data_IF_520162819860
#
_entry.id   IF_520162819860
#
_cell.length_a   1.000
_cell.length_b   1.000
_cell.length_c   1.000
_cell.angle_alpha   90.00
_cell.angle_beta   90.00
_cell.angle_gamma   90.00
#
_symmetry.space_group_name_H-M   'P 1'
#
loop_
_entity.id
_entity.type
_entity.pdbx_description
1 polymer ?
#
# COMPACT_ATOMS: atom_id res chain seq x y z
N UNK A 1 0.16 34.84 1.48
CA UNK A 1 1.77 35.01 0.72
C UNK A 1 2.22 33.89 1.24
N UNK A 2 2.39 33.48 2.87
CA UNK A 2 2.97 32.19 2.96
C UNK A 2 1.86 31.01 2.65
N UNK A 3 0.32 30.64 2.36
CA UNK A 3 0.19 30.16 2.10
C UNK A 3 -0.46 29.60 0.88
N UNK A 4 0.17 30.57 -0.20
CA UNK A 4 0.75 30.34 -1.59
C UNK A 4 2.10 29.35 -1.93
N UNK A 5 2.59 29.68 -1.07
CA UNK A 5 4.26 28.88 -1.21
C UNK A 5 3.69 27.59 -0.74
N UNK A 6 2.98 27.26 0.19
CA UNK A 6 2.82 25.96 0.64
C UNK A 6 2.15 25.12 -0.06
N UNK A 7 0.66 25.95 -0.57
CA UNK A 7 -0.71 24.88 -1.39
C UNK A 7 0.04 24.74 -2.79
N UNK A 8 0.68 25.50 -3.52
CA UNK A 8 0.91 25.51 -5.15
C UNK A 8 2.02 24.72 -5.24
N UNK A 9 3.03 23.75 -4.45
CA UNK A 9 3.73 22.41 -4.99
C UNK A 9 2.49 21.33 -4.68
N UNK A 10 1.71 21.68 -3.61
CA UNK A 10 0.72 20.35 -3.73
C UNK A 10 -0.33 20.38 -4.63
N UNK A 11 -1.10 21.56 -5.30
CA UNK A 11 -2.04 21.91 -6.59
C UNK A 11 -1.10 21.11 -7.32
N UNK A 12 0.08 21.74 -7.73
CA UNK A 12 0.66 21.41 -8.90
C UNK A 12 1.67 19.60 -8.96
N UNK A 13 1.26 19.34 -7.81
CA UNK A 13 1.74 17.74 -7.87
C UNK A 13 0.48 16.63 -7.89
N UNK A 14 -0.81 17.50 -7.37
CA UNK A 14 -1.92 16.66 -7.36
C UNK A 14 -2.87 17.07 -8.71
N UNK A 15 -2.38 18.53 -9.63
CA UNK A 15 -2.60 18.47 -11.02
C UNK A 15 -1.80 17.53 -11.90
N UNK A 16 -0.37 17.22 -11.29
CA UNK A 16 0.21 16.10 -12.11
C UNK A 16 -0.02 15.00 -12.36
N UNK A 17 -0.37 14.44 -10.91
CA UNK A 17 -1.04 13.06 -10.63
C UNK A 17 -2.24 12.70 -11.20
N UNK A 18 -3.30 13.48 -11.38
CA UNK A 18 -4.44 13.46 -12.23
C UNK A 18 -4.25 13.64 -13.53
N UNK A 19 -3.29 14.71 -14.58
CA UNK A 19 -3.12 14.39 -15.95
C UNK A 19 -2.33 13.26 -16.11
N UNK A 20 -1.26 13.09 -15.71
CA UNK A 20 -0.77 11.36 -15.41
C UNK A 20 -1.45 10.07 -15.88
N UNK A 21 -2.41 10.42 -14.50
CA UNK A 21 -2.98 9.08 -14.98
C UNK A 21 -4.41 9.14 -15.82
N UNK A 22 -4.46 10.73 -16.80
CA UNK A 22 -5.17 10.51 -17.73
C UNK A 22 -4.72 10.41 -18.90
N UNK A 23 -3.37 11.21 -19.27
CA UNK A 23 -2.56 10.49 -20.62
C UNK A 23 -1.95 9.33 -20.68
N UNK A 24 -1.68 8.22 -19.49
CA UNK A 24 -1.51 7.09 -19.35
C UNK A 24 -2.46 5.86 -20.21
N UNK A 25 -1.79 5.81 -21.25
CA UNK A 25 -2.86 4.94 -22.31
C UNK A 25 -2.09 3.39 -21.82
N UNK A 26 -2.46 2.93 -21.57
CA UNK A 26 -2.33 1.20 -20.76
C UNK A 26 -2.58 0.43 -21.80
N UNK A 27 -3.17 1.34 -22.55
CA UNK A 27 -4.32 0.09 -23.75
C UNK A 27 -3.86 -1.25 -24.15
N UNK A 28 -2.61 -1.80 -24.34
CA UNK A 28 -1.92 -2.64 -24.46
C UNK A 28 -1.08 -3.32 -23.10
N UNK A 29 -1.50 -3.54 -22.27
CA UNK A 29 -1.31 -3.60 -20.71
C UNK A 29 -2.05 -5.47 -20.43
N UNK A 30 -1.10 -6.54 -20.04
CA UNK A 30 -1.79 -7.67 -20.25
C UNK A 30 -0.96 -7.59 -18.73
N UNK A 31 -1.72 -7.91 -17.48
CA UNK A 31 -1.54 -8.48 -16.07
C UNK A 31 -0.98 -9.37 -15.85
N UNK A 32 0.00 -10.17 -15.37
CA UNK A 32 0.01 -12.31 -15.02
C UNK A 32 -1.03 -12.41 -14.25
N UNK A 33 -1.39 -13.63 -14.29
CA UNK A 33 -2.12 -14.02 -13.22
C UNK A 33 -1.53 -14.27 -11.67
N UNK A 34 -2.50 -14.11 -10.70
CA UNK A 34 -3.42 -13.73 -10.70
C UNK A 34 -4.29 -12.25 -11.02
N UNK A 35 -3.59 -11.32 -11.19
CA UNK A 35 -3.64 -9.78 -11.67
C UNK A 35 -4.69 -10.09 -13.24
N UNK A 36 -4.72 -10.70 -13.74
CA UNK A 36 -5.64 -10.51 -15.16
C UNK A 36 -6.41 -10.13 -14.90
N UNK A 37 -7.63 -10.00 -14.02
CA UNK A 37 -8.71 -9.22 -13.84
C UNK A 37 -8.95 -7.60 -13.34
N UNK A 38 -7.37 -6.98 -12.86
CA UNK A 38 -7.18 -5.87 -12.41
C UNK A 38 -7.28 -4.80 -13.31
N UNK A 39 -7.58 -5.37 -14.77
CA UNK A 39 -7.13 -4.85 -15.99
C UNK A 39 -8.15 -3.42 -16.70
N UNK A 40 -9.34 -3.69 -15.78
CA UNK A 40 -10.98 -2.92 -16.05
C UNK A 40 -11.11 -1.59 -15.48
N UNK A 41 -10.14 -1.00 -15.24
CA UNK A 41 -10.47 0.49 -14.11
C UNK A 41 -10.19 1.45 -15.44
N UNK A 42 -11.53 2.36 -14.95
CA UNK A 42 -11.49 3.42 -15.52
C UNK A 42 -10.74 4.42 -15.18
N UNK A 43 -9.77 4.94 -15.85
CA UNK A 43 -8.81 5.82 -15.31
C UNK A 43 -9.02 7.01 -15.59
N UNK A 44 -10.03 7.35 -17.14
CA UNK A 44 -10.55 8.57 -17.21
C UNK A 44 -11.86 9.20 -16.12
N UNK A 45 -12.46 8.45 -15.35
CA UNK A 45 -12.91 9.18 -14.17
C UNK A 45 -12.40 8.81 -13.15
N UNK A 46 -11.18 8.00 -12.81
CA UNK A 46 -10.13 8.23 -11.64
C UNK A 46 -9.51 10.00 -11.83
N UNK A 47 -9.24 10.12 -13.21
CA UNK A 47 -8.40 11.59 -13.35
C UNK A 47 -8.82 12.59 -12.54
N UNK A 48 -10.80 12.49 -13.59
CA UNK A 48 -11.78 13.39 -13.35
C UNK A 48 -12.13 13.83 -11.95
N UNK A 49 -11.82 12.56 -11.60
CA UNK A 49 -12.36 12.63 -9.70
C UNK A 49 -11.32 13.23 -9.17
N UNK A 50 -9.77 13.16 -9.13
CA UNK A 50 -8.97 13.52 -8.74
C UNK A 50 -8.47 14.99 -8.77
N UNK A 51 -9.18 15.49 -10.27
CA UNK A 51 -9.28 16.87 -10.02
C UNK A 51 -10.02 17.79 -9.96
N UNK A 52 -10.84 17.44 -9.30
CA UNK A 52 -12.21 17.96 -8.32
C UNK A 52 -11.75 17.58 -6.48
N UNK A 53 -10.80 17.02 -6.18
CA UNK A 53 -10.42 16.83 -4.69
C UNK A 53 -10.49 18.29 -4.24
N UNK A 54 -11.03 18.37 -2.75
CA UNK A 54 -10.38 19.31 -1.84
C UNK A 54 -9.29 18.59 -1.70
N UNK A 55 -8.05 19.48 -1.43
CA UNK A 55 -6.76 19.48 -1.15
C UNK A 55 -6.65 19.52 0.54
N UNK A 56 -7.45 20.31 0.67
CA UNK A 56 -7.37 20.28 2.44
C UNK A 56 -8.28 19.27 2.81
N UNK A 57 -8.98 18.31 2.61
CA UNK A 57 -9.13 17.01 3.11
C UNK A 57 -8.45 16.25 3.43
N UNK A 58 -8.43 15.63 5.02
CA UNK A 58 -7.88 15.04 5.83
C UNK A 58 -8.54 13.26 5.97
N UNK A 59 -8.01 12.63 5.56
CA UNK A 59 -8.50 11.14 5.60
C UNK A 59 -8.02 10.58 7.17
N UNK A 60 -9.12 10.31 7.55
CA UNK A 60 -8.58 9.45 8.72
C UNK A 60 -8.37 8.16 8.63
N UNK A 61 -7.24 7.23 8.85
CA UNK A 61 -7.05 6.16 9.07
C UNK A 61 -6.38 5.55 10.62
N UNK A 62 -6.57 4.04 10.35
CA UNK A 62 -6.40 2.87 11.67
C UNK A 62 -4.63 3.68 11.69
N UNK A 63 -3.83 4.26 11.09
CA UNK A 63 -2.45 5.14 11.35
C UNK A 63 -2.69 6.38 11.95
N UNK A 64 -3.79 6.98 11.68
CA UNK A 64 -3.89 8.40 12.16
C UNK A 64 -4.50 9.04 10.92
N UNK A 65 -4.92 10.62 10.86
CA UNK A 65 -4.49 11.13 9.71
C UNK A 65 -3.41 11.52 8.79
N UNK A 66 -4.23 11.39 7.48
CA UNK A 66 -3.20 11.88 6.49
C UNK A 66 -3.78 12.67 5.40
N UNK A 67 -3.16 13.53 4.91
CA UNK A 67 -3.49 14.50 4.24
C UNK A 67 -4.03 13.98 2.73
N UNK A 68 -4.71 14.72 1.70
CA UNK A 68 -5.23 14.13 0.34
C UNK A 68 -4.23 14.29 -0.83
N UNK A 69 -3.10 15.43 -0.29
CA UNK A 69 -2.71 15.75 -1.05
C UNK A 69 -1.51 15.10 -1.09
N UNK A 70 -0.70 14.00 0.05
CA UNK A 70 -0.50 13.14 0.10
C UNK A 70 -0.61 11.67 -1.16
N UNK A 71 -1.51 11.58 -1.79
CA UNK A 71 -1.90 10.93 -2.91
C UNK A 71 -0.48 11.22 -4.02
N UNK A 72 -0.31 12.31 -4.05
CA UNK A 72 0.30 12.98 -5.01
C UNK A 72 1.33 12.22 -4.91
N UNK A 73 2.19 11.44 -4.12
CA UNK A 73 3.41 10.49 -4.34
C UNK A 73 3.50 9.68 -5.36
N UNK A 74 2.10 8.74 -5.40
CA UNK A 74 1.99 7.71 -6.24
C UNK A 74 1.46 7.71 -7.99
N UNK A 75 2.60 9.03 -8.44
CA UNK A 75 2.88 9.55 -9.85
C UNK A 75 4.00 9.09 -9.88
N UNK A 76 3.63 8.81 -11.52
CA UNK A 76 5.13 8.45 -12.10
C UNK A 76 5.78 7.84 -11.58
N UNK A 77 7.30 8.56 -11.04
CA UNK A 77 8.37 7.44 -10.45
C UNK A 77 8.69 8.01 -9.34
N UNK A 78 8.00 8.84 -8.61
CA UNK A 78 7.76 9.27 -7.46
C UNK A 78 8.07 8.30 -6.11
N UNK A 79 8.73 8.62 -5.17
CA UNK A 79 9.50 7.62 -4.23
C UNK A 79 8.02 7.33 -2.71
N UNK A 80 7.47 6.63 -2.94
CA UNK A 80 6.05 5.84 -1.88
C UNK A 80 7.07 6.69 -0.59
N UNK A 81 6.29 7.11 0.03
CA UNK A 81 6.59 7.93 1.51
C UNK A 81 5.73 6.93 2.56
N UNK A 82 5.66 7.61 3.70
CA UNK A 82 4.90 6.70 4.97
C UNK A 82 3.27 7.06 4.72
N UNK A 83 2.83 7.88 4.12
CA UNK A 83 1.72 7.93 3.89
C UNK A 83 1.05 7.09 2.78
N UNK A 84 1.67 7.02 1.68
CA UNK A 84 1.27 5.88 0.50
C UNK A 84 0.84 4.94 1.16
N UNK A 85 1.69 4.18 1.71
CA UNK A 85 1.89 2.78 2.80
C UNK A 85 1.13 2.99 3.47
N UNK A 86 0.63 3.75 4.51
CA UNK A 86 -0.72 4.22 5.36
C UNK A 86 -2.08 4.09 4.85
N UNK A 87 -2.26 4.65 3.64
CA UNK A 87 -3.06 4.82 3.35
C UNK A 87 -3.42 3.04 2.25
N UNK A 88 -2.36 3.01 1.70
CA UNK A 88 -2.88 1.24 1.12
C UNK A 88 -3.17 0.17 2.12
N UNK A 89 -2.29 0.28 3.15
CA UNK A 89 -3.14 -0.67 4.14
C UNK A 89 -3.55 -0.35 4.82
N UNK A 90 -4.45 0.99 5.41
CA UNK A 90 -5.81 0.86 5.60
C UNK A 90 -6.68 0.39 4.63
N UNK A 91 -6.43 0.74 3.36
CA UNK A 91 -7.60 0.20 2.43
C UNK A 91 -7.27 -1.20 2.53
N UNK A 92 -6.33 -2.29 2.41
CA UNK A 92 -6.31 -3.40 2.60
C UNK A 92 -6.92 -4.53 4.07
N UNK A 93 -6.90 -3.55 5.20
CA UNK A 93 -7.69 -3.94 5.94
C UNK A 93 -9.56 -3.42 5.95
N UNK A 94 -9.40 -2.73 5.84
CA UNK A 94 -10.99 -2.74 5.57
C UNK A 94 -12.14 -3.27 4.73
N UNK A 95 -10.84 -4.08 3.40
CA UNK A 95 -11.55 -5.32 2.54
C UNK A 95 -11.42 -6.20 3.23
N UNK A 96 -11.32 -7.01 4.42
CA UNK A 96 -11.03 -8.12 4.83
C UNK A 96 -11.69 -8.25 6.50
N UNK A 97 -12.79 -7.98 6.79
CA UNK A 97 -13.52 -7.99 8.17
C UNK A 97 -13.72 -9.33 8.88
N UNK A 98 -13.20 -9.46 9.70
CA UNK A 98 -13.75 -10.84 10.75
C UNK A 98 -14.76 -10.58 11.24
N UNK A 99 -14.97 -11.77 12.18
CA UNK A 99 -16.13 -11.58 13.27
C UNK A 99 -16.48 -10.23 13.79
N UNK A 100 -17.29 -9.74 13.80
CA UNK A 100 -17.94 -8.35 14.69
C UNK A 100 -17.07 -7.39 13.79
N UNK A 101 -17.15 -7.27 12.64
CA UNK A 101 -16.90 -6.10 12.08
C UNK A 101 -15.44 -5.73 12.00
N UNK A 102 -14.69 -6.02 12.99
CA UNK A 102 -13.14 -6.02 13.15
C UNK A 102 -12.18 -6.53 11.86
N UNK A 103 -11.30 -5.96 11.27
CA UNK A 103 -10.81 -6.28 10.29
C UNK A 103 -9.88 -7.65 11.28
N UNK A 104 -9.74 -8.74 9.84
CA UNK A 104 -8.88 -9.95 10.15
C UNK A 104 -7.56 -9.49 10.08
N UNK A 105 -7.01 -8.49 9.51
CA UNK A 105 -5.34 -8.07 8.68
C UNK A 105 -5.43 -6.56 9.96
N UNK A 106 -4.16 -6.96 10.44
CA UNK A 106 -3.34 -6.30 11.03
C UNK A 106 -2.53 -5.21 10.23
N UNK A 107 -1.96 -3.99 10.59
CA UNK A 107 -0.79 -3.30 9.90
C UNK A 107 0.16 -2.64 11.21
N UNK A 108 1.37 -2.50 10.45
CA UNK A 108 2.13 -1.56 11.25
C UNK A 108 2.38 -0.09 11.11
N UNK A 109 2.20 1.18 11.91
CA UNK A 109 2.37 2.28 11.20
C UNK A 109 3.84 2.35 10.71
N UNK A 110 3.83 2.62 9.62
CA UNK A 110 4.92 2.73 8.65
C UNK A 110 6.22 3.84 9.10
N UNK A 111 5.59 4.70 10.13
CA UNK A 111 6.23 6.31 10.60
C UNK A 111 7.46 5.36 11.67
N UNK A 112 7.21 4.46 12.41
CA UNK A 112 8.20 4.17 13.20
C UNK A 112 9.17 3.92 12.71
N UNK A 113 9.78 3.56 11.48
CA UNK A 113 11.02 3.17 10.93
C UNK A 113 11.99 4.69 10.77
N UNK A 114 10.99 5.46 10.93
CA UNK A 114 11.53 6.88 10.59
C UNK A 114 11.76 7.76 12.02
N UNK A 115 11.05 7.33 13.03
CA UNK A 115 11.28 7.76 14.44
C UNK A 115 12.84 7.59 15.00
N UNK A 116 13.36 8.21 15.55
CA UNK A 116 15.13 7.82 16.22
C UNK A 116 14.80 7.47 17.16
N UNK A 117 14.12 7.95 18.17
CA UNK A 117 13.81 7.52 19.61
C UNK A 117 13.21 6.58 19.54
N UNK A 118 14.11 5.63 20.32
CA UNK A 118 13.68 4.02 20.96
C UNK A 118 12.46 3.86 21.45
N UNK A 119 12.11 4.84 22.32
CA UNK A 119 10.62 4.84 23.68
C UNK A 119 9.84 5.35 22.50
N UNK A 120 9.61 6.41 21.66
CA UNK A 120 8.41 6.68 20.93
C UNK A 120 8.47 5.82 19.73
N UNK A 121 9.61 5.08 18.91
CA UNK A 121 9.53 4.15 18.12
C UNK A 121 8.28 3.14 18.47
N UNK A 122 9.23 2.50 19.71
CA UNK A 122 8.06 1.52 20.41
C UNK A 122 6.57 1.91 20.86
N UNK A 123 6.37 2.84 21.22
CA UNK A 123 5.00 3.27 20.96
C UNK A 123 4.17 3.85 19.52
N UNK A 124 4.94 3.96 19.10
CA UNK A 124 4.23 3.60 17.23
C UNK A 124 3.95 2.57 16.85
N UNK A 125 4.74 1.42 17.23
CA UNK A 125 4.39 0.01 16.93
C UNK A 125 3.46 -0.25 17.76
N UNK A 126 3.65 -0.25 19.11
CA UNK A 126 2.33 -0.15 20.03
C UNK A 126 1.05 0.30 20.02
N UNK A 127 0.89 1.55 19.70
CA UNK A 127 -0.79 2.17 18.62
C UNK A 127 -0.98 1.66 17.75
N UNK A 128 0.21 0.74 16.97
CA UNK A 128 -0.63 0.40 15.31
C UNK A 128 -1.24 -0.61 15.27
N UNK A 129 -2.51 -0.56 14.25
CA UNK A 129 -3.37 -1.52 14.52
C UNK A 129 -3.21 -2.65 14.15
N UNK A 130 -2.46 -3.67 14.93
CA UNK A 130 -1.86 -4.65 15.03
C UNK A 130 -2.50 -5.91 16.28
N UNK A 131 -2.75 -6.93 15.97
CA UNK A 131 -3.50 -8.06 17.60
C UNK A 131 -1.92 -9.36 17.25
N UNK A 132 -1.67 -9.64 17.89
CA UNK A 132 -1.23 -11.43 18.02
C UNK A 132 -2.53 -12.02 17.48
N UNK A 133 -3.48 -12.00 17.58
CA UNK A 133 -4.87 -12.85 16.87
C UNK A 133 -5.12 -12.33 15.94
N UNK A 134 -4.89 -11.70 15.01
CA UNK A 134 -4.57 -11.34 13.32
C UNK A 134 -4.35 -12.02 13.04
N UNK A 135 -5.43 -12.70 11.59
CA UNK A 135 -4.83 -13.64 10.52
C UNK A 135 -3.67 -13.19 9.59
N UNK A 136 -2.87 -12.11 9.27
CA UNK A 136 -2.34 -11.23 8.56
C UNK A 136 -1.95 -9.88 9.26
N UNK A 137 -0.63 -9.99 9.02
CA UNK A 137 0.05 -8.64 9.86
C UNK A 137 0.72 -7.90 8.88
N UNK A 138 1.00 -6.58 8.55
CA UNK A 138 2.02 -6.16 7.13
C UNK A 138 2.42 -5.46 7.89
N UNK A 139 4.14 -5.57 7.79
CA UNK A 139 4.95 -4.62 8.43
C UNK A 139 5.87 -4.22 7.37
N UNK A 140 5.81 -2.77 7.23
CA UNK A 140 6.72 -1.92 5.83
C UNK A 140 7.80 -2.02 6.58
N UNK A 141 9.05 -2.00 6.07
CA UNK A 141 10.24 -2.01 6.88
C UNK A 141 10.70 -1.36 5.91
N UNK A 142 11.60 0.07 6.62
CA UNK A 142 12.42 1.29 5.96
C UNK A 142 13.71 0.93 6.18
N UNK A 143 14.74 0.96 5.04
CA UNK A 143 16.26 0.52 5.29
C UNK A 143 17.06 1.17 4.27
N UNK A 144 17.64 2.14 4.85
CA UNK A 144 18.50 3.29 4.37
C UNK A 144 18.15 3.43 2.77
N UNK A 145 16.88 4.26 2.32
CA UNK A 145 16.29 4.73 1.62
C UNK A 145 15.17 3.79 1.02
N UNK A 146 15.28 2.74 1.39
CA UNK A 146 14.86 1.73 0.58
C UNK A 146 13.32 0.76 1.77
N UNK A 147 12.50 0.39 0.38
CA UNK A 147 11.00 -0.54 0.77
C UNK A 147 11.52 -1.64 1.01
N UNK A 148 11.21 -2.39 2.33
CA UNK A 148 11.13 -3.93 2.25
C UNK A 148 10.03 -4.23 3.13
N UNK A 149 9.43 -5.08 3.17
CA UNK A 149 7.71 -5.68 3.10
C UNK A 149 8.17 -7.15 3.84
N UNK A 150 6.87 -7.44 5.21
CA UNK A 150 6.97 -8.42 5.91
C UNK A 150 5.44 -8.86 6.44
N UNK A 151 4.92 -9.93 5.67
CA UNK A 151 3.82 -10.55 6.11
C UNK A 151 3.89 -11.80 7.19
N UNK A 152 3.60 -11.49 8.55
CA UNK A 152 3.52 -12.28 9.32
C UNK A 152 1.67 -13.06 9.16
N UNK A 153 1.96 -14.18 8.66
CA UNK A 153 0.87 -15.18 8.19
C UNK A 153 0.38 -16.30 9.14
N UNK A 154 -0.20 -15.34 10.03
CA UNK A 154 -0.59 -16.39 11.11
C UNK A 154 -1.02 -17.79 10.76
N UNK A 155 -2.05 -17.85 9.68
CA UNK A 155 -2.53 -19.03 9.50
C UNK A 155 -1.83 -20.11 8.74
N UNK A 156 -0.47 -19.93 7.65
CA UNK A 156 0.14 -20.67 7.58
C UNK A 156 1.38 -20.82 8.45
N UNK A 157 1.51 -20.24 9.67
CA UNK A 157 2.89 -20.08 10.46
C UNK A 157 3.93 -19.74 9.49
N UNK A 158 3.82 -19.03 9.21
CA UNK A 158 5.11 -18.10 8.25
C UNK A 158 5.32 -16.85 8.10
N UNK A 159 6.66 -16.41 8.44
CA UNK A 159 6.72 -15.01 8.16
C UNK A 159 7.34 -14.42 6.82
N UNK A 160 6.80 -13.93 5.83
CA UNK A 160 7.22 -13.93 4.45
C UNK A 160 7.73 -12.45 4.24
N UNK A 161 9.01 -12.50 4.29
CA UNK A 161 10.05 -11.65 4.32
C UNK A 161 10.30 -11.23 2.76
N UNK A 162 10.53 -9.68 2.59
CA UNK A 162 10.18 -9.30 0.96
C UNK A 162 11.14 -8.32 0.73
N UNK A 163 12.28 -8.31 0.19
CA UNK A 163 12.90 -7.08 -0.42
C UNK A 163 12.74 -6.82 -1.79
N UNK A 164 12.41 -5.64 -2.46
CA UNK A 164 12.59 -5.64 -3.85
C UNK A 164 13.75 -6.05 -4.55
N UNK A 165 14.71 -5.31 -3.69
CA UNK A 165 16.17 -5.49 -4.49
C UNK A 165 16.91 -7.01 -4.69
N UNK A 166 16.15 -7.70 -3.42
CA UNK A 166 16.49 -9.14 -3.29
C UNK A 166 17.86 -9.30 -2.76
N UNK A 167 18.48 -8.26 -1.99
CA UNK A 167 19.98 -8.75 -1.72
C UNK A 167 19.89 -9.72 -0.70
N UNK A 168 20.58 -10.15 -0.12
CA UNK A 168 20.84 -10.70 1.18
C UNK A 168 21.43 -9.44 2.57
N UNK A 169 22.10 -8.82 2.03
CA UNK A 169 22.33 -7.74 2.72
C UNK A 169 20.88 -7.04 3.81
N UNK A 170 19.50 -6.63 2.52
CA UNK A 170 18.79 -6.38 2.79
C UNK A 170 17.88 -7.30 3.79
N UNK A 171 17.35 -8.54 3.23
CA UNK A 171 16.66 -9.67 4.12
C UNK A 171 17.50 -9.47 5.39
N UNK A 172 18.78 -9.55 5.60
CA UNK A 172 19.33 -9.67 7.06
C UNK A 172 19.08 -8.59 7.81
N UNK A 173 18.88 -7.68 7.28
CA UNK A 173 18.17 -6.35 7.55
C UNK A 173 16.98 -6.38 8.55
N UNK A 174 16.14 -7.18 7.29
CA UNK A 174 14.80 -6.90 7.90
C UNK A 174 14.62 -8.05 8.94
N UNK A 175 15.37 -8.94 8.79
CA UNK A 175 14.85 -9.91 9.66
C UNK A 175 15.93 -9.73 11.34
N UNK A 176 16.54 -8.37 11.46
CA UNK A 176 17.12 -7.91 12.24
C UNK A 176 16.13 -7.21 12.83
N UNK A 177 15.43 -6.14 12.28
CA UNK A 177 14.07 -5.44 12.74
C UNK A 177 13.09 -6.59 12.90
N UNK A 178 12.76 -7.86 12.23
CA UNK A 178 11.92 -8.61 13.06
C UNK A 178 11.87 -8.81 14.05
N UNK A 179 13.47 -9.32 14.45
CA UNK A 179 13.87 -9.85 16.04
C UNK A 179 13.83 -8.91 17.14
N UNK A 180 14.13 -7.72 16.62
CA UNK A 180 14.52 -6.49 17.49
C UNK A 180 12.94 -6.05 18.16
N UNK A 181 11.78 -5.59 17.03
CA UNK A 181 10.78 -5.07 17.62
C UNK A 181 9.79 -5.42 17.41
N UNK A 182 9.20 -7.05 16.77
CA UNK A 182 8.14 -7.45 16.44
C UNK A 182 8.65 -9.40 16.58
N UNK A 183 9.57 -9.59 17.55
CA UNK A 183 9.77 -10.87 18.23
C UNK A 183 8.66 -11.73 18.65
N UNK A 184 7.75 -10.76 19.58
CA UNK A 184 6.28 -11.67 20.14
C UNK A 184 5.47 -12.19 18.86
N UNK A 185 5.43 -11.19 18.26
CA UNK A 185 5.06 -11.48 16.79
C UNK A 185 4.88 -12.72 15.83
N UNK A 186 6.66 -12.96 15.77
CA UNK A 186 7.49 -13.75 15.33
C UNK A 186 8.17 -14.89 15.58
N UNK A 187 7.75 -15.07 17.09
CA UNK A 187 8.40 -16.42 17.57
C UNK A 187 7.93 -17.26 17.51
N UNK A 188 6.83 -17.54 16.58
CA UNK A 188 6.12 -19.29 15.76
C UNK A 188 5.71 -19.21 14.57
N UNK A 189 6.83 -18.04 13.90
CA UNK A 189 6.65 -18.36 12.49
C UNK A 189 7.82 -18.80 11.66
N UNK A 190 8.09 -19.40 10.97
CA UNK A 190 9.05 -19.91 10.04
C UNK A 190 9.18 -18.88 8.95
N UNK A 191 10.36 -18.14 8.92
CA UNK A 191 10.91 -17.13 8.20
C UNK A 191 11.00 -17.60 6.16
N UNK A 192 10.40 -17.14 5.77
CA UNK A 192 10.44 -17.44 4.47
C UNK A 192 10.58 -16.06 3.54
N UNK A 193 11.82 -16.32 2.71
CA UNK A 193 11.97 -15.15 1.47
C UNK A 193 11.07 -15.03 0.47
N UNK A 194 10.39 -13.96 0.26
CA UNK A 194 9.66 -14.08 -1.24
C UNK A 194 10.84 -13.38 -2.40
N UNK A 195 10.85 -13.93 -3.23
CA UNK A 195 11.80 -13.83 -4.28
C UNK A 195 10.93 -13.51 -5.47
N UNK A 196 9.72 -12.97 -5.42
CA UNK A 196 9.29 -11.94 -6.93
C UNK A 196 8.58 -10.98 -5.78
N UNK A 197 8.39 -9.83 -6.78
CA UNK A 197 8.95 -9.77 -8.36
C UNK A 197 10.47 -8.78 -7.68
N UNK A 198 11.24 -8.85 -8.52
CA UNK A 198 12.43 -7.95 -8.55
C UNK A 198 12.60 -7.16 -8.93
N UNK A 199 12.65 -5.60 -8.16
CA UNK A 199 12.63 -4.39 -8.46
C UNK A 199 14.16 -3.99 -9.74
N UNK A 200 13.16 -3.32 -10.90
CA UNK A 200 14.74 -3.19 -12.00
C UNK A 200 14.92 -1.65 -11.87
N UNK A 201 14.20 -0.77 -11.27
CA UNK A 201 14.31 0.94 -11.33
C UNK A 201 14.64 1.15 -9.96
N UNK A 202 14.80 2.58 -9.91
CA UNK A 202 15.51 3.02 -8.17
C UNK A 202 14.31 3.71 -7.03
N UNK A 203 12.70 3.51 -7.81
CA UNK A 203 11.98 3.78 -7.17
C UNK A 203 10.57 2.81 -6.95
N UNK A 204 10.60 1.80 -7.26
CA UNK A 204 9.47 0.57 -7.27
C UNK A 204 9.51 -0.03 -5.64
N UNK A 205 10.20 -0.01 -5.17
CA UNK A 205 10.42 -0.37 -3.98
C UNK A 205 9.10 -0.54 -3.29
N UNK A 206 8.12 0.66 -3.04
CA UNK A 206 7.32 0.75 -2.32
C UNK A 206 6.09 -0.24 -2.84
N UNK A 207 5.93 0.89 -4.33
CA UNK A 207 4.88 -0.15 -5.31
C UNK A 207 4.83 -1.77 -4.63
N UNK A 208 6.13 -2.38 -5.04
CA UNK A 208 6.33 -3.62 -5.15
C UNK A 208 6.25 -4.26 -3.42
N UNK A 209 6.57 -3.27 -2.51
CA UNK A 209 6.54 -4.34 -0.73
C UNK A 209 4.73 -4.22 -0.67
N UNK A 210 4.23 -2.80 -1.40
CA UNK A 210 2.50 -3.12 -1.60
C UNK A 210 1.82 -4.06 -2.19
N UNK A 211 2.26 -4.37 -3.27
CA UNK A 211 1.93 -5.46 -4.22
C UNK A 211 1.60 -7.13 -3.17
N UNK A 212 3.07 -7.13 -2.82
CA UNK A 212 3.06 -8.27 -1.92
C UNK A 212 2.12 -8.06 -0.57
N UNK A 213 1.68 -7.60 -0.05
CA UNK A 213 0.72 -7.10 0.55
C UNK A 213 -0.88 -7.00 0.53
N UNK A 214 -1.20 -6.97 -0.72
CA UNK A 214 -2.21 -7.13 -1.05
C UNK A 214 -2.10 -8.66 -1.51
N UNK A 215 -1.10 -9.30 -2.27
CA UNK A 215 -1.34 -10.66 -2.74
C UNK A 215 -1.10 -11.64 -1.35
N UNK A 216 -0.62 -11.29 -0.52
CA UNK A 216 -1.05 -12.23 1.05
C UNK A 216 -2.41 -11.90 1.44
N UNK A 217 -2.56 -10.75 1.41
CA UNK A 217 -3.91 -10.40 2.06
C UNK A 217 -5.39 -10.97 1.30
N UNK A 218 -5.01 -11.13 0.06
CA UNK A 218 -5.94 -11.70 -0.95
C UNK A 218 -5.79 -13.67 -1.00
N UNK A 219 -4.86 -13.83 -0.30
CA UNK A 219 -4.26 -14.92 -0.04
C UNK A 219 -4.14 -15.76 -1.76
N UNK A 220 -3.88 -14.84 -2.63
CA UNK A 220 -2.99 -14.57 -4.24
C UNK A 220 -1.83 -15.49 -4.52
N UNK A 221 -1.70 -16.09 -5.38
CA UNK A 221 0.40 -16.34 -5.47
C UNK A 221 0.86 -14.44 -6.09
N UNK A 222 2.39 -14.30 -5.66
CA UNK A 222 2.79 -13.09 -5.91
C UNK A 222 3.41 -13.59 -7.55
N UNK A 223 3.00 -12.48 -8.58
CA UNK A 223 3.60 -12.67 -9.80
C UNK A 223 4.78 -12.27 -9.55
N UNK A 224 5.79 -12.47 -10.64
CA UNK A 224 6.44 -11.45 -11.12
C UNK A 224 5.74 -10.37 -12.76
N UNK A 225 6.13 -8.80 -12.07
CA UNK A 225 5.62 -7.75 -12.75
C UNK A 225 7.05 -7.39 -13.33
N UNK A 226 6.45 -6.42 -14.62
CA UNK A 226 7.66 -5.43 -15.65
C UNK A 226 7.26 -4.08 -15.01
N UNK A 227 8.17 -3.34 -15.06
CA UNK A 227 8.24 -1.73 -15.09
C UNK A 227 7.32 -1.03 -15.35
N UNK A 228 6.07 -1.44 -16.46
CA UNK A 228 5.13 -0.84 -17.37
C UNK A 228 3.70 -1.39 -15.92
N UNK A 229 3.58 -2.39 -15.84
CA UNK A 229 3.02 -3.38 -14.81
C UNK A 229 2.85 -2.46 -13.69
N UNK A 230 3.86 -2.15 -13.14
CA UNK A 230 4.05 -1.97 -11.93
C UNK A 230 3.49 -0.28 -12.29
N UNK A 231 3.83 0.59 -12.94
CA UNK A 231 3.35 1.91 -13.52
C UNK A 231 2.05 1.84 -13.15
N UNK A 232 1.40 0.63 -13.99
CA UNK A 232 -0.37 0.78 -14.03
C UNK A 232 -1.04 0.45 -12.69
N UNK A 233 -0.62 -0.71 -12.23
CA UNK A 233 -0.66 -0.73 -10.50
C UNK A 233 -0.36 0.46 -9.91
N UNK A 234 0.33 1.03 -9.74
CA UNK A 234 0.38 2.09 -9.22
C UNK A 234 -0.77 3.05 -9.03
N UNK A 235 -0.77 3.38 -10.74
CA UNK A 235 -1.61 4.23 -11.56
C UNK A 235 -3.29 4.06 -10.82
N UNK A 236 -3.16 2.78 -11.32
CA UNK A 236 -4.50 2.07 -11.15
C UNK A 236 -4.97 1.42 -9.15
N UNK A 237 -3.64 2.43 -8.33
CA UNK A 237 -4.38 2.87 -7.40
C UNK A 237 -4.43 1.60 -6.71
N UNK A 238 -3.59 0.54 -6.60
CA UNK A 238 -3.33 -0.49 -6.01
C UNK A 238 -4.60 -1.09 -5.73
N UNK A 239 -5.26 -1.91 -6.54
CA UNK A 239 -6.23 -3.45 -6.38
C UNK A 239 -8.08 -3.48 -6.28
N UNK A 240 -8.21 -3.62 -7.51
CA UNK A 240 -9.61 -3.72 -7.44
C UNK A 240 -10.61 -4.72 -7.46
N UNK A 241 -11.28 -5.83 -6.86
CA UNK A 241 -12.10 -6.00 -6.84
C UNK A 241 -12.13 -7.10 -8.29
N UNK A 242 -12.86 -8.38 -8.84
CA UNK A 242 -13.29 -8.69 -9.63
C UNK A 242 -14.84 -8.40 -9.44
N UNK A 243 -15.94 -8.41 -10.45
CA UNK A 243 -16.92 -7.90 -10.22
C UNK A 243 -18.37 -9.03 -10.02
N UNK A 244 -17.75 -10.60 -10.16
CA UNK A 244 -18.75 -11.12 -9.77
C UNK A 244 -19.44 -11.81 -8.67
N UNK A 245 -19.31 -10.68 -7.78
CA UNK A 245 -20.02 -10.66 -6.64
C UNK A 245 -20.60 -9.43 -5.52
N UNK A 246 -21.04 -8.79 -6.43
CA UNK A 246 -21.78 -7.67 -6.16
C UNK A 246 -22.85 -7.31 -6.42
N UNK A 247 -24.05 -7.10 -5.77
CA UNK A 247 -25.51 -7.17 -5.61
C UNK A 247 -25.26 -5.12 -6.25
N UNK A 248 -26.92 -5.06 -6.67
CA UNK A 248 -26.77 -3.70 -7.52
C UNK A 248 -26.52 -2.70 -6.46
N UNK A 249 -26.61 -2.46 -5.50
CA UNK A 249 -26.14 -1.50 -4.10
C UNK A 249 -24.56 -1.83 -4.15
N UNK A 250 -23.46 -2.79 -4.74
CA UNK A 250 -22.81 -3.15 -4.64
C UNK A 250 -21.69 -2.37 -5.71
N UNK A 251 -22.46 -2.65 -6.58
CA UNK A 251 -22.04 -2.04 -7.65
C UNK A 251 -21.51 -0.68 -7.52
N UNK A 252 -22.37 0.38 -7.19
CA UNK A 252 -21.69 1.25 -7.23
C UNK A 252 -21.04 1.73 -5.84
N UNK A 253 -20.29 0.77 -5.11
CA UNK A 253 -19.25 0.51 -4.41
C UNK A 253 -17.84 0.25 -4.57
N UNK A 254 -18.14 -0.73 -5.76
CA UNK A 254 -16.83 -1.74 -6.15
C UNK A 254 -16.18 -0.85 -7.33
N UNK A 255 -16.61 0.17 -7.67
CA UNK A 255 -15.42 1.07 -8.78
C UNK A 255 -14.66 1.99 -7.56
N UNK A 256 -13.52 2.03 -7.20
CA UNK A 256 -12.37 2.73 -7.66
C UNK A 256 -11.19 2.23 -6.70
N UNK A 257 -10.13 1.78 -7.54
CA UNK A 257 -8.84 1.85 -7.51
C UNK A 257 -8.34 3.03 -6.18
N UNK A 258 -7.58 3.04 -5.13
CA UNK A 258 -7.21 3.63 -4.22
C UNK A 258 -7.75 4.94 -4.08
N UNK A 259 -7.20 5.98 -5.57
CA UNK A 259 -8.11 7.09 -5.95
C UNK A 259 -9.43 7.47 -5.57
N UNK A 260 -10.58 6.65 -5.18
CA UNK A 260 -11.83 6.75 -4.77
C UNK A 260 -12.61 5.74 -3.63
N UNK A 261 -11.89 5.30 -3.29
CA UNK A 261 -11.95 5.07 -1.68
C UNK A 261 -12.24 5.97 -1.31
N UNK A 262 -10.74 6.47 -0.95
CA UNK A 262 -10.60 7.82 -0.33
C UNK A 262 -11.60 9.04 -0.45
N UNK A 263 -12.05 9.18 -1.70
CA UNK A 263 -12.80 9.57 -2.41
C UNK A 263 -14.29 9.89 -1.81
N UNK A 264 -14.68 8.26 -1.39
CA UNK A 264 -15.89 7.57 -1.12
C UNK A 264 -16.22 8.16 0.23
N UNK A 265 -15.34 8.11 0.81
CA UNK A 265 -15.40 8.91 2.50
C UNK A 265 -15.91 9.96 3.08
N UNK A 266 -15.54 11.14 1.51
CA UNK A 266 -15.84 12.52 1.73
C UNK A 266 -17.26 12.90 1.55
N UNK A 267 -18.26 12.31 1.54
CA UNK A 267 -19.39 13.19 1.80
C UNK A 267 -19.70 13.74 3.85
#
# INVERSE_FOLDING_TARGET
>A
MRDWHDESPKFDASSDLAAWIRISRFARITLPSPLSNCVTADLQACAKRLETVNLKTIMDTRFGQVGIEEMAFIRRSEWLDDSCMKLVMNHLMDQYQGEQERSCIGGVNPLYARVHDETMKLQVIASSPLRSSNRMIMVPVYLAGHWAGVVFDNDKRRAVVFDPMQTNKYYNQTCTVIKEYFGNYSAKLKIVRQRAPRQEDPNSCGPLVLLIFECMVRGMAVPNVTREQIAYLTSNGVFCRSPDAATSEEKLRQYISFCAHALSTLR
#
